data_IF_452967526156
#
_entry.id   IF_452967526156
#
_cell.length_a   1.000
_cell.length_b   1.000
_cell.length_c   1.000
_cell.angle_alpha   90.00
_cell.angle_beta   90.00
_cell.angle_gamma   90.00
#
_symmetry.space_group_name_H-M   'P 1'
#
loop_
_entity.id
_entity.type
_entity.pdbx_description
1 polymer ?
#
# COMPACT_ATOMS: atom_id res chain seq x y z
N UNK A 1 -30.57 -21.82 52.15
CA UNK A 1 -30.56 -20.36 51.52
C UNK A 1 -28.87 -20.72 50.52
N UNK A 2 -29.11 -20.94 49.95
CA UNK A 2 -28.42 -21.57 48.48
C UNK A 2 -28.48 -21.49 46.80
N UNK A 3 -29.85 -21.29 47.22
CA UNK A 3 -30.77 -21.53 45.84
C UNK A 3 -31.29 -20.31 45.69
N UNK A 4 -31.68 -19.47 46.48
CA UNK A 4 -31.91 -17.74 46.26
C UNK A 4 -30.68 -16.94 45.88
N UNK A 5 -29.18 -17.52 45.72
CA UNK A 5 -28.58 -16.83 45.30
C UNK A 5 -28.16 -16.58 44.19
N UNK A 6 -28.70 -18.11 43.88
CA UNK A 6 -28.31 -17.99 42.05
C UNK A 6 -29.11 -17.14 41.39
N UNK A 7 -30.47 -16.53 41.81
CA UNK A 7 -31.23 -16.41 40.63
C UNK A 7 -31.03 -15.08 40.87
N UNK A 8 -30.63 -14.12 41.61
CA UNK A 8 -30.33 -12.69 42.24
C UNK A 8 -29.05 -12.56 40.77
N UNK A 9 -27.84 -13.72 40.33
CA UNK A 9 -26.73 -13.01 40.01
C UNK A 9 -27.04 -13.38 38.26
N UNK A 10 -28.33 -14.07 37.67
CA UNK A 10 -28.49 -14.50 36.23
C UNK A 10 -29.32 -13.30 35.85
N UNK A 11 -29.87 -11.95 36.42
CA UNK A 11 -30.80 -11.43 36.29
C UNK A 11 -30.17 -9.59 35.76
N UNK A 12 -28.67 -9.63 36.09
CA UNK A 12 -27.62 -8.56 36.22
C UNK A 12 -27.16 -8.74 34.66
N UNK A 13 -27.04 -10.01 33.97
CA UNK A 13 -26.26 -10.09 32.89
C UNK A 13 -26.85 -9.48 31.24
N UNK A 14 -28.67 -9.18 31.85
CA UNK A 14 -29.16 -8.50 30.33
C UNK A 14 -29.02 -6.60 30.28
N UNK A 15 -28.42 -6.15 30.93
CA UNK A 15 -27.93 -5.02 30.76
C UNK A 15 -27.07 -4.86 30.22
N UNK A 16 -26.82 -5.56 28.67
CA UNK A 16 -25.90 -4.72 27.57
C UNK A 16 -25.90 -4.45 27.22
N UNK A 17 -25.02 -2.84 27.85
CA UNK A 17 -24.97 -1.22 27.41
C UNK A 17 -25.50 -1.65 25.44
N UNK A 18 -26.40 -1.66 24.75
CA UNK A 18 -26.36 -1.18 23.34
C UNK A 18 -25.71 -0.12 23.56
N UNK A 19 -24.49 -0.32 22.64
CA UNK A 19 -24.20 1.03 21.94
C UNK A 19 -25.39 1.37 20.99
N UNK A 20 -25.98 2.64 20.94
CA UNK A 20 -26.58 3.14 20.12
C UNK A 20 -25.67 3.28 18.94
N UNK A 21 -25.94 2.85 18.29
CA UNK A 21 -25.19 3.51 16.41
C UNK A 21 -26.14 4.86 16.52
N UNK A 22 -25.74 5.77 16.70
CA UNK A 22 -25.87 6.71 16.03
C UNK A 22 -25.86 6.95 14.69
N UNK A 23 -26.33 6.38 13.73
CA UNK A 23 -26.33 5.93 12.28
C UNK A 23 -27.23 7.77 12.52
N UNK A 24 -26.41 8.97 11.93
CA UNK A 24 -26.93 10.08 11.40
C UNK A 24 -27.30 9.98 9.97
N UNK A 25 -29.16 9.39 10.22
CA UNK A 25 -29.38 9.57 9.13
C UNK A 25 -29.26 10.69 7.88
N UNK A 26 -29.68 12.15 8.77
CA UNK A 26 -29.34 12.75 7.95
C UNK A 26 -28.40 13.64 8.68
N UNK A 27 -26.70 13.08 8.07
CA UNK A 27 -25.52 14.29 7.90
C UNK A 27 -25.73 14.88 6.30
N UNK A 28 -26.60 15.98 6.56
CA UNK A 28 -26.50 16.77 5.69
C UNK A 28 -24.86 17.30 5.39
N UNK A 29 -24.59 17.41 4.24
CA UNK A 29 -22.77 17.86 4.41
C UNK A 29 -23.56 19.48 4.52
N UNK A 30 -21.85 20.37 5.32
CA UNK A 30 -22.48 21.58 5.40
C UNK A 30 -22.47 21.88 4.57
N UNK A 31 -23.13 23.31 4.24
CA UNK A 31 -23.57 24.06 3.15
C UNK A 31 -22.15 24.94 2.85
N UNK A 32 -21.54 24.42 1.49
CA UNK A 32 -20.30 24.74 0.75
C UNK A 32 -20.44 26.35 0.49
N UNK A 33 -21.24 27.07 1.38
CA UNK A 33 -21.29 28.16 0.76
C UNK A 33 -20.37 29.24 1.26
N UNK A 34 -19.30 29.76 0.54
CA UNK A 34 -18.15 30.34 0.83
C UNK A 34 -16.61 29.59 0.43
N UNK A 35 -17.09 28.36 0.13
CA UNK A 35 -15.24 27.77 -0.91
C UNK A 35 -15.16 28.47 -1.61
N UNK A 36 -13.79 28.95 -1.53
CA UNK A 36 -13.52 29.76 -2.89
C UNK A 36 -12.99 28.57 -4.20
N UNK A 37 -12.94 29.30 -5.23
CA UNK A 37 -12.48 28.41 -6.15
C UNK A 37 -11.12 28.41 -6.39
N UNK A 38 -10.82 29.22 -5.77
CA UNK A 38 -9.03 28.51 -5.55
C UNK A 38 -8.73 27.63 -4.60
N UNK A 39 -9.70 27.10 -3.76
CA UNK A 39 -9.22 26.25 -3.04
C UNK A 39 -10.25 25.02 -3.15
N UNK A 40 -11.08 24.94 -4.30
CA UNK A 40 -11.64 23.89 -5.16
C UNK A 40 -10.54 23.36 -6.11
N UNK A 41 -9.80 24.75 -7.01
CA UNK A 41 -8.40 24.51 -8.03
C UNK A 41 -7.23 23.69 -7.18
N UNK A 42 -7.05 24.11 -5.64
CA UNK A 42 -6.13 23.26 -5.14
C UNK A 42 -6.20 22.27 -4.63
N UNK A 43 -7.81 21.45 -4.20
CA UNK A 43 -8.36 20.29 -4.03
C UNK A 43 -7.70 19.21 -5.12
N UNK A 44 -8.36 19.81 -6.75
CA UNK A 44 -8.12 19.24 -7.58
C UNK A 44 -6.14 18.76 -8.20
N UNK A 45 -5.69 20.03 -7.98
CA UNK A 45 -4.32 19.67 -8.56
C UNK A 45 -3.88 18.77 -7.66
N UNK A 46 -3.85 18.74 -6.04
CA UNK A 46 -3.58 17.84 -4.73
C UNK A 46 -4.10 16.23 -5.45
N UNK A 47 -5.30 16.55 -5.86
CA UNK A 47 -5.80 15.17 -6.47
C UNK A 47 -5.02 14.83 -7.57
N UNK A 48 -4.45 15.08 -7.75
CA UNK A 48 -4.03 14.85 -9.60
C UNK A 48 -2.27 14.48 -9.06
N UNK A 49 -1.83 15.52 -8.22
CA UNK A 49 -0.35 15.23 -8.02
C UNK A 49 -0.14 13.94 -7.00
N UNK A 50 -1.17 13.83 -5.99
CA UNK A 50 -0.83 12.67 -5.14
C UNK A 50 -1.73 11.35 -5.93
N UNK A 51 -2.76 11.43 -7.07
CA UNK A 51 -3.03 9.67 -7.48
C UNK A 51 -2.02 9.65 -8.68
N UNK A 52 -2.07 10.54 -9.82
CA UNK A 52 -1.00 10.27 -11.16
C UNK A 52 0.29 10.68 -11.49
N UNK A 53 0.53 11.72 -10.43
CA UNK A 53 1.97 12.21 -10.49
C UNK A 53 2.43 13.82 -11.02
N UNK A 54 1.42 13.86 -11.53
CA UNK A 54 1.03 15.27 -12.60
C UNK A 54 0.25 16.24 -12.11
N UNK A 55 0.52 17.29 -12.82
CA UNK A 55 -0.53 18.41 -12.93
C UNK A 55 -1.63 18.19 -13.74
N UNK A 56 -2.70 18.74 -12.84
CA UNK A 56 -3.72 18.18 -14.56
C UNK A 56 -3.79 19.56 -15.30
N UNK A 57 -3.69 19.46 -16.45
CA UNK A 57 -4.18 20.64 -17.77
C UNK A 57 -4.97 20.97 -17.58
N UNK A 58 -5.03 22.75 -18.32
CA UNK A 58 -6.01 23.61 -18.09
C UNK A 58 -7.29 22.87 -18.61
N UNK A 59 -7.78 22.73 -19.03
CA UNK A 59 -9.05 21.69 -19.69
C UNK A 59 -9.88 21.39 -18.60
N UNK A 60 -8.53 20.06 -18.04
CA UNK A 60 -8.92 19.05 -17.21
C UNK A 60 -9.42 20.00 -15.81
N UNK A 61 -8.31 21.18 -15.63
CA UNK A 61 -8.71 21.85 -14.19
C UNK A 61 -10.43 22.54 -14.21
N UNK A 62 -10.20 23.22 -15.28
CA UNK A 62 -11.76 23.53 -15.55
C UNK A 62 -12.81 22.85 -15.80
N UNK A 63 -12.51 21.77 -16.16
CA UNK A 63 -13.71 20.73 -16.01
C UNK A 63 -13.72 20.43 -15.16
N UNK A 64 -13.08 19.75 -14.76
CA UNK A 64 -13.03 19.02 -12.84
C UNK A 64 -13.89 20.12 -12.18
N UNK A 65 -13.24 21.49 -11.86
CA UNK A 65 -13.39 22.43 -11.02
C UNK A 65 -15.28 22.48 -11.03
N UNK A 66 -15.40 22.54 -12.70
CA UNK A 66 -17.14 22.91 -12.67
C UNK A 66 -18.09 22.06 -12.22
N UNK A 67 -17.67 20.45 -12.57
CA UNK A 67 -18.42 19.30 -12.34
C UNK A 67 -18.25 19.39 -10.63
N UNK A 68 -16.91 19.61 -10.12
CA UNK A 68 -17.13 19.79 -8.13
C UNK A 68 -18.31 20.78 -7.91
N UNK A 69 -18.65 22.35 -8.39
CA UNK A 69 -19.32 23.12 -8.36
C UNK A 69 -20.75 22.68 -8.74
N UNK A 70 -21.07 22.22 -9.48
CA UNK A 70 -22.03 21.77 -9.79
C UNK A 70 -22.78 20.45 -9.09
N UNK A 71 -21.82 19.70 -8.79
CA UNK A 71 -21.94 18.39 -7.79
C UNK A 71 -22.05 19.00 -5.94
N UNK A 72 -21.95 20.65 -6.10
CA UNK A 72 -21.91 21.15 -4.51
C UNK A 72 -21.21 20.58 -3.63
N UNK A 73 -20.04 20.11 -4.29
CA UNK A 73 -18.69 19.58 -3.35
C UNK A 73 -18.92 18.68 -2.28
N UNK A 74 -19.41 17.62 -2.56
CA UNK A 74 -20.45 16.81 -1.72
C UNK A 74 -19.43 15.21 -1.56
N UNK A 75 -19.37 14.56 -1.04
CA UNK A 75 -18.80 13.22 -0.75
C UNK A 75 -18.75 12.46 -2.30
N UNK A 76 -20.73 12.56 -2.84
CA UNK A 76 -20.22 11.90 -3.75
C UNK A 76 -19.89 12.45 -5.48
N UNK A 77 -19.44 13.97 -5.61
CA UNK A 77 -19.01 14.44 -6.42
C UNK A 77 -17.43 14.16 -6.54
N UNK A 78 -16.86 14.31 -5.03
CA UNK A 78 -15.49 14.30 -4.90
C UNK A 78 -14.91 12.87 -5.32
N UNK A 79 -15.93 11.63 -5.04
CA UNK A 79 -15.65 10.32 -5.40
C UNK A 79 -15.71 9.71 -6.64
N UNK A 80 -16.69 10.86 -7.46
CA UNK A 80 -16.63 10.32 -9.02
C UNK A 80 -15.35 11.18 -9.46
N UNK A 81 -14.70 12.11 -9.22
CA UNK A 81 -13.58 12.91 -9.80
C UNK A 81 -11.97 11.61 -8.89
N UNK A 82 -11.93 11.19 -7.79
CA UNK A 82 -11.11 10.14 -7.56
C UNK A 82 -11.69 9.06 -8.05
N UNK A 83 -12.34 8.61 -8.38
CA UNK A 83 -12.88 7.18 -9.22
C UNK A 83 -11.70 7.85 -10.57
N UNK A 84 -12.51 8.35 -11.04
CA UNK A 84 -12.11 8.39 -12.47
C UNK A 84 -10.47 8.96 -12.56
N UNK A 85 -9.86 9.66 -11.34
CA UNK A 85 -8.35 9.21 -11.96
C UNK A 85 -7.53 7.96 -11.53
N UNK A 86 -8.56 7.19 -10.92
CA UNK A 86 -8.02 5.75 -10.20
C UNK A 86 -8.54 4.70 -11.50
N UNK A 87 -9.51 4.70 -11.60
CA UNK A 87 -10.10 3.60 -12.70
C UNK A 87 -10.40 3.81 -14.13
N UNK A 88 -10.46 5.20 -14.44
CA UNK A 88 -11.11 5.32 -16.02
C UNK A 88 -9.57 5.07 -16.81
N UNK A 89 -10.03 4.34 -18.01
CA UNK A 89 -9.09 3.66 -18.63
C UNK A 89 -8.92 4.38 -19.86
N UNK A 90 -9.59 5.76 -20.19
CA UNK A 90 -10.03 5.86 -21.43
C UNK A 90 -8.88 6.62 -22.26
N UNK A 91 -8.35 6.54 -23.43
CA UNK A 91 -7.43 7.38 -23.89
C UNK A 91 -7.19 9.06 -23.44
N UNK A 92 -5.97 9.72 -23.34
CA UNK A 92 -6.17 10.79 -23.53
C UNK A 92 -5.34 11.33 -24.20
N UNK A 93 -5.56 12.05 -24.95
CA UNK A 93 -4.86 12.79 -25.76
C UNK A 93 -3.53 13.43 -25.81
N UNK A 94 -2.18 12.86 -26.11
CA UNK A 94 -1.02 13.72 -25.73
C UNK A 94 -1.06 12.35 -23.88
N UNK A 95 -1.38 11.83 -23.29
CA UNK A 95 -0.81 11.11 -22.44
C UNK A 95 -1.56 9.60 -23.10
N UNK A 96 -1.29 8.63 -21.95
CA UNK A 96 -1.71 7.10 -21.83
C UNK A 96 -3.86 7.18 -21.63
N UNK A 97 -4.20 6.98 -20.48
CA UNK A 97 -5.22 6.84 -19.32
C UNK A 97 -5.01 7.34 -17.82
N UNK A 98 -5.88 8.30 -17.64
CA UNK A 98 -5.74 7.88 -15.89
C UNK A 98 -5.10 6.76 -15.21
N UNK A 99 -6.28 5.26 -15.21
CA UNK A 99 -5.47 4.38 -14.99
C UNK A 99 -3.98 3.83 -15.09
N UNK A 100 -4.01 4.11 -16.28
CA UNK A 100 -2.00 3.66 -16.30
C UNK A 100 -1.03 4.97 -15.79
N UNK A 101 -1.78 6.15 -15.55
CA UNK A 101 -0.88 7.03 -14.59
C UNK A 101 -0.83 6.66 -13.29
N UNK A 102 -2.11 6.27 -13.03
CA UNK A 102 -2.20 5.92 -11.46
C UNK A 102 -1.49 4.18 -11.16
N UNK A 103 -1.42 3.77 -11.51
CA UNK A 103 -0.70 2.34 -11.31
C UNK A 103 0.85 2.99 -11.74
N UNK A 104 1.35 3.49 -12.50
CA UNK A 104 2.58 4.39 -12.71
C UNK A 104 3.26 4.60 -11.35
N UNK A 105 2.10 5.53 -10.90
CA UNK A 105 2.58 6.10 -9.66
C UNK A 105 2.65 5.36 -8.68
N UNK A 106 1.71 4.51 -8.50
CA UNK A 106 1.28 3.47 -7.14
C UNK A 106 2.88 2.72 -7.07
N UNK A 107 3.31 2.33 -8.83
CA UNK A 107 4.70 1.48 -8.61
C UNK A 107 5.99 2.39 -8.48
N UNK A 108 5.55 3.76 -8.73
CA UNK A 108 7.21 4.50 -8.82
C UNK A 108 7.06 5.03 -6.96
N UNK A 109 6.50 5.60 -6.02
CA UNK A 109 5.64 5.29 -4.93
C UNK A 109 6.11 4.25 -3.66
N UNK A 110 5.67 2.76 -4.49
CA UNK A 110 6.37 1.56 -3.51
C UNK A 110 7.87 1.68 -4.14
N UNK A 111 8.32 1.65 -5.19
CA UNK A 111 9.91 2.10 -5.16
C UNK A 111 10.94 2.99 -4.83
N UNK A 112 9.88 4.14 -4.24
CA UNK A 112 10.41 5.01 -3.87
C UNK A 112 10.53 4.85 -2.09
N UNK A 113 9.53 4.22 -1.53
CA UNK A 113 9.39 3.31 -0.17
C UNK A 113 10.44 2.31 0.26
N UNK A 114 10.65 1.85 -0.76
CA UNK A 114 11.61 0.21 -0.53
C UNK A 114 13.03 0.20 -1.39
N UNK A 115 12.79 0.69 -2.84
CA UNK A 115 14.63 0.74 -3.10
C UNK A 115 15.26 2.17 -3.00
N UNK A 116 14.85 3.47 -1.93
CA UNK A 116 15.45 4.61 -2.81
C UNK A 116 14.79 5.05 -4.10
N UNK A 117 13.87 4.88 -4.64
CA UNK A 117 13.19 5.66 -5.64
C UNK A 117 14.60 5.17 -7.14
N UNK A 118 15.26 4.17 -6.94
CA UNK A 118 15.70 3.63 -8.29
C UNK A 118 15.18 3.82 -9.24
N UNK A 119 15.67 4.17 -10.23
CA UNK A 119 14.94 4.03 -11.83
C UNK A 119 14.89 2.54 -12.47
N UNK A 120 13.86 2.24 -13.16
CA UNK A 120 14.00 1.38 -13.88
C UNK A 120 15.25 1.29 -14.98
N UNK A 121 15.94 2.13 -15.68
CA UNK A 121 17.53 2.18 -16.16
C UNK A 121 18.46 1.32 -15.18
N UNK A 122 18.44 1.97 -13.96
CA UNK A 122 19.38 0.93 -13.17
C UNK A 122 18.80 -0.31 -12.90
N UNK A 123 17.61 -0.67 -12.60
CA UNK A 123 17.21 -2.00 -12.65
C UNK A 123 17.64 -2.83 -13.62
N UNK A 124 17.49 -2.05 -14.66
CA UNK A 124 17.61 -2.79 -15.89
C UNK A 124 19.45 -3.29 -16.22
N UNK A 125 20.34 -2.69 -15.79
CA UNK A 125 21.48 -2.30 -15.94
C UNK A 125 21.98 -3.56 -14.97
N UNK A 126 21.49 -3.59 -13.76
CA UNK A 126 21.59 -4.80 -12.87
C UNK A 126 20.90 -6.25 -13.32
N UNK A 127 19.87 -6.05 -13.78
CA UNK A 127 19.58 -7.37 -14.59
C UNK A 127 20.88 -7.79 -15.67
N UNK A 128 21.25 -6.83 -16.63
CA UNK A 128 22.23 -6.82 -17.81
C UNK A 128 23.12 -7.83 -17.28
N UNK A 129 24.35 -6.72 -15.89
CA UNK A 129 25.05 -7.61 -15.31
C UNK A 129 24.96 -9.11 -14.99
N UNK A 130 24.18 -9.18 -14.32
CA UNK A 130 23.97 -11.03 -14.07
C UNK A 130 23.57 -11.50 -15.07
N UNK A 131 22.79 -11.18 -16.15
CA UNK A 131 23.02 -11.92 -17.23
C UNK A 131 24.27 -12.21 -17.59
N UNK A 132 24.90 -11.65 -17.61
CA UNK A 132 26.22 -11.51 -18.29
C UNK A 132 27.25 -12.20 -17.14
N UNK A 133 27.01 -12.51 -16.00
CA UNK A 133 27.85 -13.49 -15.11
C UNK A 133 27.24 -14.54 -15.40
N UNK A 134 26.08 -15.33 -15.56
CA UNK A 134 25.24 -16.03 -15.80
C UNK A 134 25.91 -16.99 -17.09
N UNK A 135 26.13 -16.28 -17.81
CA UNK A 135 26.58 -16.39 -19.32
C UNK A 135 28.30 -17.10 -19.24
N UNK A 136 28.91 -16.04 -18.59
CA UNK A 136 30.51 -16.77 -17.90
C UNK A 136 30.68 -17.81 -17.47
N UNK A 137 29.43 -17.42 -16.01
CA UNK A 137 29.48 -19.15 -15.92
C UNK A 137 29.11 -20.33 -16.46
N UNK A 138 28.48 -20.59 -17.13
CA UNK A 138 27.49 -21.03 -18.25
C UNK A 138 29.55 -21.22 -19.11
N UNK A 139 29.68 -20.48 -19.44
CA UNK A 139 31.38 -20.82 -20.01
C UNK A 139 32.42 -21.36 -19.56
N UNK A 140 32.62 -21.10 -18.12
CA UNK A 140 33.19 -21.47 -16.97
C UNK A 140 32.70 -22.92 -16.39
N UNK A 141 31.71 -23.64 -16.73
CA UNK A 141 31.11 -24.83 -16.22
C UNK A 141 30.21 -25.34 -15.13
N UNK A 142 30.40 -23.47 -14.30
CA UNK A 142 29.71 -23.22 -13.08
C UNK A 142 27.94 -23.51 -12.51
N UNK A 143 27.91 -24.28 -13.08
CA UNK A 143 26.81 -24.30 -13.06
C UNK A 143 25.90 -23.82 -11.61
N UNK A 144 26.31 -24.03 -10.61
CA UNK A 144 25.40 -23.42 -9.51
C UNK A 144 25.63 -21.59 -9.19
N UNK A 145 26.72 -21.26 -9.88
CA UNK A 145 26.60 -19.56 -10.05
C UNK A 145 25.66 -19.53 -11.13
N UNK A 146 25.71 -19.86 -12.27
CA UNK A 146 24.36 -19.98 -13.45
C UNK A 146 23.28 -19.58 -12.56
N UNK A 147 22.60 -21.06 -11.98
CA UNK A 147 21.40 -20.45 -11.70
C UNK A 147 21.59 -19.38 -10.32
N UNK A 148 21.88 -19.04 -9.37
CA UNK A 148 22.44 -18.03 -8.72
C UNK A 148 22.25 -16.74 -9.46
N UNK A 149 22.89 -16.26 -10.15
CA UNK A 149 23.09 -15.18 -11.25
C UNK A 149 21.16 -15.03 -12.37
N UNK A 150 21.13 -16.38 -12.54
CA UNK A 150 19.91 -16.29 -13.06
C UNK A 150 18.36 -15.70 -12.47
N UNK A 151 18.55 -16.31 -10.65
CA UNK A 151 17.61 -16.20 -10.56
C UNK A 151 17.62 -14.73 -9.70
N UNK A 152 18.89 -14.05 -9.62
CA UNK A 152 19.41 -12.76 -9.31
C UNK A 152 18.63 -11.51 -10.62
N UNK A 153 18.95 -12.20 -11.69
CA UNK A 153 18.67 -10.93 -12.82
C UNK A 153 16.48 -11.51 -12.77
N UNK A 154 16.17 -12.87 -12.77
CA UNK A 154 14.76 -12.76 -12.65
C UNK A 154 14.17 -11.99 -11.27
N UNK A 155 14.31 -11.91 -10.25
CA UNK A 155 14.06 -10.80 -9.57
C UNK A 155 13.70 -9.91 -9.78
N UNK A 156 14.71 -8.99 -10.21
CA UNK A 156 14.89 -7.48 -11.00
C UNK A 156 13.99 -7.52 -11.96
N UNK A 157 13.88 -8.98 -12.63
CA UNK A 157 13.26 -8.25 -14.27
C UNK A 157 11.83 -8.34 -13.09
N UNK A 158 10.90 -9.35 -12.55
CA UNK A 158 10.23 -9.00 -12.02
C UNK A 158 9.42 -7.77 -11.37
N UNK A 159 10.32 -7.22 -10.45
CA UNK A 159 10.20 -6.02 -10.36
C UNK A 159 9.64 -4.61 -11.33
N UNK A 160 10.45 -4.35 -12.44
CA UNK A 160 10.26 -4.09 -13.64
C UNK A 160 8.75 -4.25 -14.30
N UNK A 161 8.47 -5.92 -14.08
CA UNK A 161 7.18 -6.16 -14.76
C UNK A 161 6.19 -5.94 -13.24
N UNK A 162 6.05 -5.99 -13.03
CA UNK A 162 4.86 -5.91 -11.51
C UNK A 162 4.16 -4.70 -11.85
N UNK A 163 4.87 -3.44 -12.45
CA UNK A 163 3.85 -2.65 -13.16
C UNK A 163 2.75 -3.25 -13.40
N UNK A 164 3.07 -3.78 -14.30
CA UNK A 164 2.10 -4.06 -15.99
C UNK A 164 1.34 -5.18 -15.07
N UNK A 165 1.87 -6.09 -14.19
CA UNK A 165 1.29 -7.31 -13.78
C UNK A 165 -0.13 -6.56 -12.34
N UNK A 166 0.39 -5.61 -11.69
CA UNK A 166 -0.62 -4.95 -10.95
C UNK A 166 -1.34 -4.12 -11.50
N UNK A 167 -1.51 -3.58 -12.95
CA UNK A 167 -2.28 -2.79 -13.47
C UNK A 167 -2.89 -3.88 -13.86
N UNK A 168 -2.78 -5.10 -14.56
CA UNK A 168 -3.62 -6.46 -15.09
C UNK A 168 -4.16 -6.63 -14.20
N UNK A 169 -4.12 -6.92 -12.71
CA UNK A 169 -4.55 -7.07 -11.71
C UNK A 169 -4.23 -8.82 -11.42
N UNK A 170 -2.69 -9.23 -11.91
CA UNK A 170 -2.32 -10.25 -11.91
C UNK A 170 -1.59 -10.61 -10.86
N UNK A 171 -1.62 -9.74 -10.32
CA UNK A 171 -0.74 -9.86 -8.75
C UNK A 171 -1.43 -8.93 -7.67
N UNK A 172 -1.74 -9.00 -6.74
CA UNK A 172 -1.99 -8.29 -5.19
C UNK A 172 -0.73 -7.14 -4.90
N UNK A 173 -1.18 -5.91 -4.41
CA UNK A 173 -0.39 -5.21 -3.83
C UNK A 173 0.67 -6.35 -2.69
N UNK A 174 0.28 -7.08 -2.04
CA UNK A 174 1.25 -8.22 -1.68
C UNK A 174 2.07 -8.00 -1.90
N UNK A 175 1.77 -8.78 -2.92
CA UNK A 175 2.70 -9.65 -4.34
C UNK A 175 3.49 -8.57 -4.72
N UNK A 176 3.26 -7.57 -4.74
CA UNK A 176 3.94 -6.06 -5.42
C UNK A 176 5.28 -5.72 -4.29
N UNK A 177 4.85 -5.19 -2.97
CA UNK A 177 5.28 -5.49 -2.09
C UNK A 177 6.45 -6.13 -1.77
N UNK A 178 6.44 -7.81 -1.74
CA UNK A 178 7.15 -8.89 -1.61
C UNK A 178 8.00 -8.99 -2.56
N UNK A 179 7.81 -8.72 -3.56
CA UNK A 179 8.68 -8.85 -5.38
C UNK A 179 9.53 -7.31 -4.81
N UNK A 180 9.27 -5.96 -4.32
CA UNK A 180 10.13 -4.76 -4.04
C UNK A 180 11.19 -5.08 -2.74
N UNK A 181 10.67 -6.22 -2.24
CA UNK A 181 11.86 -6.61 -0.75
C UNK A 181 12.60 -7.79 -1.23
N UNK A 182 12.35 -8.47 -2.22
CA UNK A 182 12.85 -9.98 -2.58
C UNK A 182 13.72 -9.53 -3.60
N UNK A 183 14.65 -8.66 -3.32
CA UNK A 183 15.73 -8.85 -4.95
C UNK A 183 17.38 -8.31 -3.85
N UNK A 184 18.12 -7.94 -4.88
CA UNK A 184 19.45 -7.67 -4.61
C UNK A 184 19.99 -6.00 -4.56
N UNK A 185 18.81 -5.35 -4.92
CA UNK A 185 18.73 -3.70 -4.52
C UNK A 185 18.48 -3.77 -3.20
N UNK A 186 17.43 -4.13 -2.83
CA UNK A 186 16.90 -4.08 -1.05
C UNK A 186 17.69 -4.74 -0.47
N UNK A 187 18.63 -5.89 -1.02
CA UNK A 187 19.76 -6.22 -0.38
C UNK A 187 21.01 -5.33 0.12
N UNK A 188 21.02 -5.04 -1.17
CA UNK A 188 22.18 -4.39 -1.36
C UNK A 188 22.26 -2.61 -0.59
N UNK A 189 20.97 -2.48 -0.25
CA UNK A 189 20.64 -1.28 0.81
C UNK A 189 20.58 -1.60 2.08
N UNK A 190 20.48 -2.86 2.24
CA UNK A 190 20.07 -3.07 3.92
C UNK A 190 21.61 -3.62 4.26
N UNK A 191 22.44 -4.37 3.45
CA UNK A 191 23.62 -4.91 3.46
C UNK A 191 23.85 -6.25 4.91
N UNK A 192 23.19 -6.51 5.26
CA UNK A 192 22.97 -7.58 6.01
C UNK A 192 21.27 -8.07 6.72
N UNK A 193 21.51 -9.37 6.93
CA UNK A 193 20.41 -9.96 7.39
C UNK A 193 19.46 -9.00 8.75
N UNK A 194 20.31 -8.61 9.61
CA UNK A 194 19.75 -8.39 10.93
C UNK A 194 19.21 -6.65 10.26
N UNK A 195 19.77 -6.18 9.53
CA UNK A 195 19.52 -4.58 8.93
C UNK A 195 18.10 -4.76 8.15
N UNK A 196 18.47 -5.89 7.13
CA UNK A 196 16.98 -6.48 6.13
C UNK A 196 16.09 -6.71 7.12
N UNK A 197 16.00 -7.37 8.47
CA UNK A 197 14.60 -7.68 9.25
C UNK A 197 14.14 -6.61 9.71
N UNK A 198 15.09 -5.21 10.29
CA UNK A 198 14.39 -4.49 10.66
C UNK A 198 13.88 -3.59 9.51
N UNK A 199 14.20 -3.71 8.81
CA UNK A 199 13.93 -3.10 7.57
C UNK A 199 12.99 -3.07 7.12
N UNK A 200 12.30 -4.47 6.68
CA UNK A 200 11.62 -5.10 6.58
C UNK A 200 10.16 -4.70 7.15
N UNK A 201 9.93 -4.66 8.63
CA UNK A 201 9.41 -4.87 9.89
C UNK A 201 9.69 -3.23 9.91
N UNK A 202 10.29 -1.87 9.78
CA UNK A 202 9.54 -0.75 9.78
C UNK A 202 9.23 -0.24 8.14
N UNK A 203 9.66 -0.74 7.50
CA UNK A 203 9.14 -0.61 5.88
C UNK A 203 8.11 -0.72 5.77
N UNK A 204 7.08 -1.74 6.51
CA UNK A 204 5.95 -2.68 6.41
C UNK A 204 5.03 -2.10 7.34
N UNK A 205 5.40 -2.40 8.69
CA UNK A 205 4.32 -1.99 9.80
C UNK A 205 4.66 -0.92 10.58
N UNK A 206 5.81 -0.11 10.37
CA UNK A 206 6.42 1.48 10.90
C UNK A 206 6.50 0.86 12.31
N UNK A 207 7.24 -0.30 12.70
CA UNK A 207 7.83 -0.76 14.04
C UNK A 207 9.16 -1.67 13.90
N UNK A 208 10.25 -1.62 14.89
CA UNK A 208 11.08 -2.63 14.55
C UNK A 208 10.36 -4.28 15.50
N UNK A 209 11.19 -5.17 14.89
CA UNK A 209 10.51 -6.72 15.32
C UNK A 209 11.27 -6.80 17.08
N UNK A 210 9.92 -7.48 17.66
CA UNK A 210 10.92 -7.67 19.12
C UNK A 210 12.19 -8.73 19.36
N UNK A 211 12.56 -8.96 19.89
CA UNK A 211 13.42 -9.82 20.30
C UNK A 211 13.28 -11.62 20.36
N UNK A 212 11.57 -11.57 20.39
CA UNK A 212 11.33 -12.71 19.78
C UNK A 212 11.13 -13.19 18.65
N UNK A 213 10.24 -11.88 18.30
CA UNK A 213 10.53 -12.61 16.47
C UNK A 213 11.45 -12.47 15.72
N UNK A 214 12.71 -11.18 16.33
CA UNK A 214 13.99 -11.27 15.36
C UNK A 214 14.86 -12.65 15.31
N UNK A 215 14.89 -13.19 16.76
CA UNK A 215 15.36 -14.75 16.59
C UNK A 215 14.91 -16.01 16.21
N UNK A 216 13.79 -15.58 15.90
CA UNK A 216 12.73 -16.28 15.17
C UNK A 216 12.99 -16.68 13.81
N UNK A 217 13.24 -15.14 13.54
CA UNK A 217 13.26 -14.58 11.92
C UNK A 217 14.86 -15.00 11.29
N UNK A 218 15.83 -14.77 11.94
CA UNK A 218 17.37 -14.59 11.51
C UNK A 218 17.96 -16.06 11.12
N UNK A 219 17.84 -17.04 11.82
CA UNK A 219 17.76 -18.00 11.21
C UNK A 219 16.98 -18.97 9.78
N UNK A 220 15.65 -18.42 9.47
CA UNK A 220 15.12 -18.44 8.36
C UNK A 220 15.87 -17.63 7.12
N UNK A 221 16.30 -16.39 7.25
CA UNK A 221 16.67 -16.25 6.45
C UNK A 221 18.37 -16.21 6.37
N UNK A 222 18.72 -16.40 7.09
CA UNK A 222 20.75 -16.66 7.10
C UNK A 222 20.78 -18.10 6.30
N UNK A 223 19.94 -19.01 6.84
CA UNK A 223 20.36 -20.46 7.08
C UNK A 223 19.21 -21.21 6.37
N UNK A 224 18.14 -20.51 5.64
CA UNK A 224 17.26 -20.96 5.42
C UNK A 224 16.60 -22.32 6.29
N UNK A 225 16.52 -22.22 7.23
CA UNK A 225 16.08 -23.07 8.50
C UNK A 225 14.67 -22.45 8.69
N UNK A 226 13.89 -23.75 9.07
CA UNK A 226 12.50 -24.13 9.23
C UNK A 226 11.86 -23.09 10.48
N UNK A 227 11.13 -22.68 10.56
CA UNK A 227 11.05 -21.35 11.85
C UNK A 227 9.39 -20.65 11.33
N UNK A 228 8.95 -20.26 12.56
CA UNK A 228 7.88 -19.80 12.60
C UNK A 228 7.50 -18.24 12.79
N UNK A 229 6.25 -17.41 12.20
CA UNK A 229 7.11 -15.96 11.92
C UNK A 229 5.16 -15.95 12.51
N UNK A 230 4.68 -14.86 13.36
CA UNK A 230 3.78 -13.94 13.19
C UNK A 230 2.45 -15.05 13.23
N UNK A 231 2.75 -16.33 13.43
CA UNK A 231 1.68 -17.70 13.82
C UNK A 231 2.11 -18.41 12.27
N UNK A 232 2.47 -18.12 11.34
CA UNK A 232 2.79 -19.09 10.11
C UNK A 232 4.32 -19.36 9.87
N UNK A 233 4.64 -20.23 8.96
CA UNK A 233 5.97 -21.20 9.06
C UNK A 233 6.49 -20.14 7.62
N UNK A 234 7.41 -20.49 7.72
CA UNK A 234 8.66 -20.28 6.53
C UNK A 234 9.86 -20.88 6.81
N UNK A 235 10.54 -20.92 5.76
CA UNK A 235 11.83 -22.06 5.67
C UNK A 235 12.49 -21.38 4.91
N UNK A 236 12.38 -19.95 4.12
CA UNK A 236 13.26 -19.17 3.51
C UNK A 236 12.66 -17.68 3.74
N UNK A 237 13.85 -16.86 2.98
CA UNK A 237 13.56 -15.52 2.67
C UNK A 237 12.12 -14.98 1.87
N UNK A 238 11.94 -15.91 0.77
CA UNK A 238 10.68 -15.63 0.11
C UNK A 238 9.07 -16.07 0.77
N UNK A 239 9.31 -17.48 1.73
CA UNK A 239 8.24 -17.40 1.94
C UNK A 239 7.67 -16.47 3.52
N UNK A 240 9.02 -15.87 4.20
CA UNK A 240 8.96 -15.35 5.14
C UNK A 240 8.65 -13.66 4.67
N UNK A 241 8.54 -13.16 3.34
CA UNK A 241 8.11 -12.14 2.94
C UNK A 241 6.93 -12.21 2.50
N UNK A 242 6.28 -13.86 2.07
CA UNK A 242 4.99 -13.69 1.59
C UNK A 242 4.16 -13.87 3.33
N UNK A 243 4.50 -14.13 4.25
CA UNK A 243 4.09 -14.35 5.49
C UNK A 243 3.83 -12.43 5.61
N UNK A 244 5.06 -11.72 5.76
CA UNK A 244 4.63 -10.82 6.27
C UNK A 244 3.95 -9.81 5.76
N UNK A 245 4.04 -9.75 3.98
CA UNK A 245 2.95 -8.94 3.48
C UNK A 245 1.73 -9.32 3.70
N UNK A 246 1.14 -10.83 3.66
CA UNK A 246 -0.44 -11.59 4.00
C UNK A 246 -0.90 -10.93 5.22
N UNK A 247 0.10 -10.58 6.42
CA UNK A 247 -0.56 -10.52 7.46
C UNK A 247 -1.30 -9.28 7.96
N UNK A 248 -2.08 -9.18 9.13
CA UNK A 248 -2.91 -7.68 9.17
C UNK A 248 -2.42 -6.79 9.50
N UNK A 249 -1.31 -7.16 10.15
CA UNK A 249 -0.25 -5.70 10.12
C UNK A 249 0.31 -5.29 9.20
N UNK A 250 0.19 -5.92 8.23
CA UNK A 250 0.47 -5.57 6.89
C UNK A 250 -0.51 -3.91 6.27
N UNK A 251 -1.63 -4.35 6.33
CA UNK A 251 -2.88 -3.63 6.15
C UNK A 251 -2.87 -2.67 6.83
N UNK A 252 -2.94 -2.62 8.23
CA UNK A 252 -2.26 -1.47 9.39
C UNK A 252 -0.91 -0.53 9.15
N UNK A 253 0.02 -1.20 8.24
CA UNK A 253 1.08 -0.78 7.68
C UNK A 253 0.60 0.16 6.09
N UNK A 254 -0.13 -0.24 5.42
CA UNK A 254 -0.58 0.40 4.49
C UNK A 254 -1.37 1.37 4.74
N UNK A 255 -2.24 1.63 5.69
CA UNK A 255 -3.37 2.62 6.27
C UNK A 255 -2.09 3.65 6.49
N UNK A 256 -1.61 3.12 7.63
CA UNK A 256 -0.17 4.33 7.68
C UNK A 256 -0.03 5.02 7.31
N UNK A 257 0.47 4.58 6.17
CA UNK A 257 1.35 4.57 4.97
C UNK A 257 0.55 5.74 4.30
N UNK A 258 -0.93 5.81 4.23
CA UNK A 258 -1.73 6.48 3.29
C UNK A 258 -2.13 7.73 3.99
N UNK A 259 -2.20 7.72 5.55
CA UNK A 259 -1.85 8.82 6.01
C UNK A 259 -1.04 9.69 5.88
N UNK A 260 0.04 9.37 6.20
CA UNK A 260 1.21 10.07 5.73
C UNK A 260 1.85 10.57 4.79
N UNK A 261 1.68 9.96 3.73
CA UNK A 261 1.65 10.12 2.49
C UNK A 261 0.38 11.61 2.23
N UNK A 262 -0.86 11.11 2.26
CA UNK A 262 -1.66 12.29 1.81
C UNK A 262 -2.34 12.97 2.66
N UNK A 263 -1.80 13.05 4.29
CA UNK A 263 -2.73 13.95 4.98
C UNK A 263 -1.26 14.19 6.09
N UNK A 264 0.05 13.81 6.00
CA UNK A 264 1.36 13.94 6.50
C UNK A 264 1.06 13.87 8.12
N UNK A 265 0.12 12.69 8.60
CA UNK A 265 -0.06 12.89 9.90
C UNK A 265 -0.56 11.62 10.39
N UNK A 266 0.09 10.74 11.24
CA UNK A 266 -0.81 9.07 11.65
C UNK A 266 -2.07 9.20 11.47
N UNK A 267 -2.79 7.82 11.56
CA UNK A 267 -4.39 7.51 11.60
C UNK A 267 -4.74 7.33 13.24
N UNK A 268 -5.61 7.69 13.55
CA UNK A 268 -6.18 8.13 15.11
C UNK A 268 -6.38 6.19 15.00
N UNK A 269 -6.87 5.84 16.07
CA UNK A 269 -7.34 4.48 16.93
C UNK A 269 -8.57 4.14 15.97
N UNK A 270 -9.48 4.65 16.05
CA UNK A 270 -10.62 4.61 15.31
C UNK A 270 -10.89 4.86 13.80
N UNK A 271 -10.35 5.81 12.74
CA UNK A 271 -10.10 5.88 11.33
C UNK A 271 -9.07 4.71 11.06
N UNK A 272 -7.99 4.36 11.78
CA UNK A 272 -7.15 2.89 11.69
C UNK A 272 -8.19 1.76 11.32
N UNK A 273 -9.06 1.41 12.49
CA UNK A 273 -9.62 0.57 13.21
C UNK A 273 -10.67 -0.03 11.78
N UNK A 274 -11.25 1.03 11.78
CA UNK A 274 -12.27 1.63 10.33
C UNK A 274 -11.75 0.71 9.08
N UNK A 275 -11.26 1.64 8.71
CA UNK A 275 -10.29 1.10 7.42
C UNK A 275 -9.49 -0.34 7.39
N UNK A 276 -8.91 -0.86 8.27
CA UNK A 276 -8.39 -2.03 8.36
C UNK A 276 -9.59 -3.09 8.35
N UNK A 277 -10.74 -3.08 8.82
CA UNK A 277 -11.87 -4.19 8.77
C UNK A 277 -13.14 -4.06 8.17
N UNK A 278 -12.58 -2.44 7.15
CA UNK A 278 -13.75 -2.73 5.62
C UNK A 278 -12.91 -2.94 4.66
N UNK A 279 -11.20 -3.06 5.21
CA UNK A 279 -10.45 -4.06 4.16
C UNK A 279 -10.84 -5.35 4.19
N UNK A 280 -11.60 -5.60 2.48
CA UNK A 280 -11.59 -7.08 2.18
C UNK A 280 -10.27 -7.86 1.65
N UNK A 281 -10.65 -9.11 1.25
CA UNK A 281 -9.10 -9.67 1.14
C UNK A 281 -8.40 -9.04 0.03
N UNK A 282 -8.44 -8.72 -0.69
CA UNK A 282 -8.22 -7.97 -1.78
C UNK A 282 -7.44 -6.95 -1.64
N UNK A 283 -7.20 -6.36 -1.09
CA UNK A 283 -6.34 -5.50 0.03
C UNK A 283 -6.28 -3.95 -0.77
N UNK A 284 -7.43 -4.41 -1.78
CA UNK A 284 -7.62 -2.56 -2.72
C UNK A 284 -7.16 -1.46 -1.84
N UNK A 285 -5.78 -0.76 -2.07
CA UNK A 285 -5.42 0.67 -1.74
C UNK A 285 -5.87 1.67 -2.15
N UNK A 286 -6.91 1.86 -3.47
CA UNK A 286 -7.53 2.36 -4.29
C UNK A 286 -8.60 2.97 -3.42
N UNK A 287 -9.45 2.07 -1.89
CA UNK A 287 -10.13 2.32 -1.47
C UNK A 287 -9.67 2.88 -0.30
N UNK A 288 -8.77 2.44 0.22
CA UNK A 288 -8.10 3.32 1.55
C UNK A 288 -8.04 4.83 0.73
N UNK A 289 -7.34 5.02 0.06
CA UNK A 289 -6.87 6.59 -0.53
C UNK A 289 -8.39 7.17 -0.54
N UNK A 290 -8.87 6.46 -1.35
CA UNK A 290 -10.55 6.94 -1.74
C UNK A 290 -11.07 7.80 -0.32
N UNK A 291 -10.98 6.46 0.48
CA UNK A 291 -11.70 7.21 1.97
C UNK A 291 -11.35 8.54 2.91
N UNK A 292 -9.88 8.94 2.23
CA UNK A 292 -9.08 10.06 3.30
C UNK A 292 -9.82 10.93 2.10
N UNK A 293 -9.40 10.63 0.76
CA UNK A 293 -9.15 12.14 -0.35
C UNK A 293 -10.43 12.24 -0.49
N UNK A 294 -11.76 11.69 -0.03
CA UNK A 294 -13.06 12.65 0.23
C UNK A 294 -13.22 13.20 1.43
N UNK A 295 -12.31 13.48 2.29
CA UNK A 295 -12.11 14.22 3.22
C UNK A 295 -12.64 15.52 3.43
N UNK A 296 -12.89 16.13 4.13
CA UNK A 296 -12.63 17.92 3.94
C UNK A 296 -11.46 18.46 4.66
N UNK A 297 -10.98 17.24 5.80
CA UNK A 297 -9.40 17.41 5.91
C UNK A 297 -8.40 17.09 4.82
N UNK A 298 -8.52 16.45 4.04
CA UNK A 298 -7.73 15.96 2.67
C UNK A 298 -7.87 17.47 2.26
N UNK A 299 -9.60 17.48 1.62
CA UNK A 299 -9.50 19.01 0.46
C UNK A 299 -9.50 20.09 1.49
N UNK A 300 -8.79 20.66 2.41
CA UNK A 300 -8.63 21.75 2.84
C UNK A 300 -10.35 22.54 3.31
N UNK A 301 -11.33 22.33 3.23
CA UNK A 301 -12.30 22.93 3.46
C UNK A 301 -13.16 23.23 4.79
#
# INVERSE_FOLDING_TARGET
MRRLTFIFTAILSFSSCKKEKEVFENNDPPPYEGISTLQIENYVNRLFIDLIGREPLDTEMIEEVSVLEAGGLNAESRRFLINKLQKNSDTIPGDSSYFIAYNKKLYEDTKARLLEGVSDEFIGQKVNLYEAYAYADSINENFLGYEINKAKALRLKNIINSQYANRANDITIQNLYALMLNNTIYDDINMNTFNFINASFDNLFYRFPTNAEFNQIFPIIEDNAPGQILGEVAQNKEEYLQVLTANTEFKEGLVTWAFLSLLTREPFSNERFDLVNQFTDDNDLTEIQLRILITDEYAGF
#
